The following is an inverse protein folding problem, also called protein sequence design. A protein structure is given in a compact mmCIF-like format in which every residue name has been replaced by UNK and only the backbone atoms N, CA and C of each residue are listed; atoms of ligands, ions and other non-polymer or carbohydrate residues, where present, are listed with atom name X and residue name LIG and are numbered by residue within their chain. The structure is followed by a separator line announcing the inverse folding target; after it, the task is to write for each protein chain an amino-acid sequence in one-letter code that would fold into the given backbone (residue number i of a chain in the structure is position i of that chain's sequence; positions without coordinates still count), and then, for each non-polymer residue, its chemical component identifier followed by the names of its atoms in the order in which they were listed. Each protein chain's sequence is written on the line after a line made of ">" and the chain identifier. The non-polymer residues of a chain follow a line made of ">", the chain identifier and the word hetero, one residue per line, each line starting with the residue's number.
data_IF_792635715443
#
_entry.id   IF_792635715443
#
_cell.length_a   1.000
_cell.length_b   1.000
_cell.length_c   1.000
_cell.angle_alpha   90.00
_cell.angle_beta   90.00
_cell.angle_gamma   90.00
#
_symmetry.space_group_name_H-M   'P 1'
#
loop_
_entity.id
_entity.type
_entity.pdbx_description
1 polymer ?
#
# COMPACT_ATOMS: atom_id res chain seq x y z
N UNK A 1 -10.54 -17.72 1.89
CA UNK A 1 -10.21 -17.51 3.75
C UNK A 1 -11.73 -18.20 3.94
N UNK A 2 -11.50 -18.99 5.06
CA UNK A 2 -13.02 -18.95 6.11
C UNK A 2 -12.56 -18.46 7.31
N UNK A 3 -12.00 -17.65 7.59
CA UNK A 3 -11.89 -15.96 8.59
C UNK A 3 -11.15 -14.58 8.11
N UNK A 4 -12.05 -13.52 8.10
CA UNK A 4 -10.91 -12.64 7.56
C UNK A 4 -11.27 -11.36 8.47
N UNK A 5 -10.22 -11.11 9.09
CA UNK A 5 -10.18 -10.09 9.59
C UNK A 5 -9.82 -8.56 9.32
N UNK A 6 -10.79 -7.37 9.19
CA UNK A 6 -10.28 -6.28 8.65
C UNK A 6 -10.80 -5.30 9.92
N UNK A 7 -9.64 -4.31 9.89
CA UNK A 7 -8.85 -3.00 10.62
C UNK A 7 -8.73 -2.17 9.66
N UNK A 8 -9.86 -1.51 10.14
CA UNK A 8 -10.15 0.23 9.84
C UNK A 8 -10.05 0.13 8.07
N UNK A 9 -10.58 -0.99 7.77
CA UNK A 9 -10.99 -0.97 6.51
C UNK A 9 -12.30 -0.30 6.14
N UNK A 10 -12.45 0.29 4.76
CA UNK A 10 -13.38 1.22 3.81
C UNK A 10 -14.12 -0.05 2.45
N UNK A 11 -13.93 -1.05 2.88
CA UNK A 11 -14.60 -2.08 2.23
C UNK A 11 -15.99 -1.33 2.18
N UNK A 12 -16.64 -1.51 0.16
CA UNK A 12 -18.00 -0.94 0.02
C UNK A 12 -18.54 0.50 0.33
N UNK A 13 -17.17 1.63 0.37
CA UNK A 13 -17.69 2.48 0.83
C UNK A 13 -16.56 3.25 -0.98
N UNK A 14 -17.30 3.12 -1.56
CA UNK A 14 -16.38 4.04 -2.67
C UNK A 14 -15.02 3.18 -3.27
N UNK A 15 -14.46 2.27 -2.29
CA UNK A 15 -12.73 1.80 -3.00
C UNK A 15 -12.87 0.67 -2.60
N UNK A 16 -11.72 0.12 -3.31
CA UNK A 16 -11.71 -1.71 -3.69
C UNK A 16 -12.20 -2.65 -4.13
N UNK A 17 -13.11 -1.88 -5.23
CA UNK A 17 -13.78 -2.66 -5.82
C UNK A 17 -14.03 -4.07 -5.95
N UNK A 18 -12.66 -4.62 -6.28
CA UNK A 18 -12.35 -5.65 -6.10
C UNK A 18 -12.04 -6.89 -5.21
N UNK A 19 -11.61 -6.04 -4.56
CA UNK A 19 -12.18 -6.84 -2.92
C UNK A 19 -13.21 -6.75 -2.39
N UNK A 20 -14.14 -6.05 -2.88
CA UNK A 20 -15.82 -5.73 -2.48
C UNK A 20 -16.42 -7.44 -2.99
N UNK A 21 -15.99 -7.35 -4.41
CA UNK A 21 -16.51 -8.89 -4.88
C UNK A 21 -16.13 -10.22 -4.32
N UNK A 22 -14.91 -10.38 -3.97
CA UNK A 22 -13.97 -11.06 -3.03
C UNK A 22 -14.55 -11.42 -2.17
N UNK A 23 -14.63 -10.30 -0.86
CA UNK A 23 -15.23 -10.46 0.22
C UNK A 23 -16.87 -10.97 0.04
N UNK A 24 -17.75 -10.17 -0.28
CA UNK A 24 -19.03 -10.76 -0.85
C UNK A 24 -18.90 -12.37 -0.84
N UNK A 25 -18.14 -12.55 -1.87
CA UNK A 25 -17.70 -14.14 -2.25
C UNK A 25 -18.18 -14.98 -1.46
N UNK A 26 -16.80 -14.31 0.18
CA UNK A 26 -16.46 -15.21 0.45
C UNK A 26 -17.57 -15.27 2.05
N UNK A 27 -18.19 -14.40 1.70
CA UNK A 27 -19.41 -13.74 2.81
C UNK A 27 -20.69 -15.07 2.41
N UNK A 28 -21.05 -15.02 1.40
CA UNK A 28 -21.75 -16.09 0.40
C UNK A 28 -21.16 -17.82 1.00
N UNK A 29 -20.27 -17.70 0.82
CA UNK A 29 -19.62 -18.90 1.66
C UNK A 29 -20.13 -19.44 3.00
N UNK A 30 -20.19 -18.42 3.85
CA UNK A 30 -20.02 -18.28 5.13
C UNK A 30 -18.56 -17.96 6.05
N UNK A 31 -17.75 -17.30 5.25
CA UNK A 31 -16.80 -17.28 5.86
C UNK A 31 -17.00 -16.26 7.14
N UNK A 32 -16.13 -16.33 8.42
CA UNK A 32 -16.25 -15.51 9.49
C UNK A 32 -15.90 -14.12 8.92
N UNK A 33 -16.30 -12.60 8.78
CA UNK A 33 -15.58 -11.90 9.07
C UNK A 33 -15.80 -11.23 10.35
N UNK A 34 -14.58 -9.93 10.45
CA UNK A 34 -14.32 -9.77 11.91
C UNK A 34 -13.90 -8.59 11.84
N UNK A 35 -14.85 -7.48 11.80
CA UNK A 35 -14.53 -6.07 11.98
C UNK A 35 -14.02 -5.06 12.76
N UNK A 36 -12.71 -4.60 12.87
CA UNK A 36 -12.25 -3.69 14.10
C UNK A 36 -12.55 -2.34 13.60
N UNK A 37 -13.53 -1.56 13.89
CA UNK A 37 -13.51 -0.25 13.64
C UNK A 37 -14.36 0.67 14.44
N UNK A 38 -13.78 1.92 15.09
CA UNK A 38 -14.63 2.85 15.56
C UNK A 38 -16.06 2.93 14.85
N UNK A 39 -16.03 3.01 13.60
CA UNK A 39 -17.23 3.66 13.23
C UNK A 39 -18.01 1.83 12.52
N UNK A 40 -19.26 1.74 12.77
CA UNK A 40 -20.21 0.99 11.79
C UNK A 40 -20.20 1.28 10.58
N UNK A 41 -18.76 1.04 9.56
CA UNK A 41 -18.94 1.24 8.24
C UNK A 41 -19.54 -0.05 7.89
N UNK A 42 -19.79 0.27 6.46
CA UNK A 42 -20.52 -1.02 5.30
C UNK A 42 -20.36 -2.24 5.53
N UNK A 43 -18.61 -3.12 6.08
CA UNK A 43 -18.24 -3.86 6.02
C UNK A 43 -18.57 -4.18 7.34
N UNK A 44 -18.31 -3.47 8.31
CA UNK A 44 -18.67 -3.49 9.83
C UNK A 44 -19.98 -4.62 9.81
N UNK A 45 -20.88 -3.82 9.17
CA UNK A 45 -22.28 -4.00 9.27
C UNK A 45 -22.69 -5.25 8.69
N UNK A 46 -22.12 -6.05 8.04
CA UNK A 46 -21.90 -7.36 7.14
C UNK A 46 -21.32 -8.23 7.82
N UNK A 47 -20.84 -8.18 9.12
CA UNK A 47 -19.33 -8.36 9.62
C UNK A 47 -19.93 -9.03 10.94
N UNK A 48 -20.02 -10.66 10.90
CA UNK A 48 -20.22 -11.49 12.06
C UNK A 48 -19.62 -10.73 13.69
N UNK A 49 -18.52 -10.12 13.66
CA UNK A 49 -18.33 -9.32 14.57
C UNK A 49 -18.08 -8.30 14.49
N UNK A 50 -18.36 -6.87 14.83
CA UNK A 50 -18.58 -5.87 14.50
C UNK A 50 -17.71 -5.52 16.37
N UNK A 51 -16.33 -4.71 16.27
CA UNK A 51 -15.31 -4.58 17.36
C UNK A 51 -15.06 -2.95 17.22
N UNK A 52 -15.93 -2.04 18.17
CA UNK A 52 -16.25 -0.41 18.12
C UNK A 52 -15.09 -0.05 19.10
N UNK A 53 -13.67 -0.19 18.29
CA UNK A 53 -12.67 -0.59 19.36
C UNK A 53 -12.33 2.02 19.18
N UNK A 54 -11.83 2.29 20.49
CA UNK A 54 -11.25 3.46 20.46
C UNK A 54 -10.16 3.52 19.70
N UNK A 55 -10.48 4.84 18.69
CA UNK A 55 -9.22 5.13 18.05
C UNK A 55 -7.60 5.62 18.53
N UNK A 56 -6.62 4.71 17.52
CA UNK A 56 -5.24 4.51 17.99
C UNK A 56 -5.00 3.67 18.85
N UNK A 57 -5.69 2.71 19.45
CA UNK A 57 -5.65 1.62 20.63
C UNK A 57 -5.60 0.38 19.92
N UNK A 58 -5.29 -0.14 18.75
CA UNK A 58 -5.80 -1.08 17.58
C UNK A 58 -4.21 -2.46 18.25
N UNK A 59 -3.46 -2.05 18.64
CA UNK A 59 -1.88 -2.31 18.92
C UNK A 59 -2.48 -3.35 20.69
N UNK A 60 -3.28 -2.98 21.71
CA UNK A 60 -3.53 -3.49 22.58
C UNK A 60 -4.66 -4.23 22.32
N UNK A 61 -5.15 -4.26 21.51
CA UNK A 61 -6.27 -5.46 20.98
C UNK A 61 -5.36 -6.63 20.39
N UNK A 62 -4.62 -6.07 19.47
CA UNK A 62 -3.91 -7.41 18.62
C UNK A 62 -2.56 -7.99 19.45
N UNK A 63 -1.85 -7.51 20.83
CA UNK A 63 -1.21 -8.01 21.53
C UNK A 63 -1.83 -8.71 22.01
N UNK A 64 -3.34 -8.80 22.46
CA UNK A 64 -3.95 -9.31 23.69
C UNK A 64 -4.90 -10.71 22.52
N UNK A 65 -5.08 -10.95 22.04
CA UNK A 65 -5.18 -11.68 20.28
C UNK A 65 -3.88 -12.34 20.43
N UNK A 66 -2.93 -12.20 20.48
CA UNK A 66 -1.96 -12.87 20.53
C UNK A 66 -1.53 -13.65 22.06
N UNK A 67 -1.76 -13.00 22.88
CA UNK A 67 -2.17 -13.44 24.34
C UNK A 67 -2.82 -14.57 24.02
N UNK A 68 -3.99 -14.69 23.78
CA UNK A 68 -5.17 -15.67 23.70
C UNK A 68 -4.25 -17.03 23.03
N UNK A 69 -4.00 -16.40 21.76
CA UNK A 69 -3.60 -17.51 21.42
C UNK A 69 -2.72 -18.21 21.96
N UNK A 70 -1.39 -17.95 22.55
CA UNK A 70 -0.23 -18.49 23.15
C UNK A 70 -0.82 -18.86 24.55
N UNK A 71 -1.71 -18.49 25.27
CA UNK A 71 -2.20 -19.03 26.68
C UNK A 71 -3.11 -19.82 26.77
N UNK A 72 -4.12 -19.82 26.06
CA UNK A 72 -4.87 -20.80 25.53
C UNK A 72 -4.77 -22.13 24.64
N UNK A 73 -3.26 -21.80 24.11
CA UNK A 73 -2.67 -23.18 23.51
C UNK A 73 -3.07 -23.20 22.07
N UNK A 74 -3.92 -22.46 21.37
CA UNK A 74 -4.83 -22.87 20.42
C UNK A 74 -4.15 -22.20 18.71
N UNK A 75 -3.12 -21.93 18.98
CA UNK A 75 -1.86 -21.33 17.50
C UNK A 75 -1.54 -22.63 17.02
N UNK A 76 -1.08 -22.58 15.62
CA UNK A 76 -0.40 -23.75 14.81
C UNK A 76 1.11 -23.72 15.50
N UNK A 77 1.41 -24.66 16.11
CA UNK A 77 2.19 -24.96 16.49
C UNK A 77 3.29 -25.67 15.53
N UNK A 78 3.09 -26.49 14.97
CA UNK A 78 4.11 -26.64 13.62
C UNK A 78 4.02 -26.02 12.69
N UNK A 79 3.73 -25.11 12.51
CA UNK A 79 3.95 -24.18 11.58
C UNK A 79 4.58 -22.90 12.24
N UNK A 80 4.95 -22.95 13.76
CA UNK A 80 5.83 -22.08 14.63
C UNK A 80 7.19 -23.04 14.98
N UNK A 81 7.09 -24.15 14.66
CA UNK A 81 8.31 -24.75 14.75
C UNK A 81 8.92 -24.76 13.70
N UNK A 82 8.34 -25.40 12.66
CA UNK A 82 9.15 -25.46 11.39
C UNK A 82 9.41 -23.74 10.48
N UNK A 83 8.95 -22.33 10.81
CA UNK A 83 9.14 -21.13 10.26
C UNK A 83 9.58 -20.27 11.09
N UNK A 84 9.68 -20.20 12.42
CA UNK A 84 9.50 -19.30 13.17
C UNK A 84 10.60 -19.83 14.36
N UNK A 85 11.29 -18.62 14.54
CA UNK A 85 12.11 -18.09 15.51
C UNK A 85 11.63 -17.10 17.19
N UNK A 86 11.97 -17.02 18.31
CA UNK A 86 11.80 -15.95 19.04
C UNK A 86 10.34 -15.89 19.70
N UNK A 87 10.07 -17.75 19.60
CA UNK A 87 8.36 -17.50 20.16
C UNK A 87 8.82 -17.69 21.48
N UNK A 88 9.20 -18.23 22.26
CA UNK A 88 9.48 -17.92 23.88
C UNK A 88 9.40 -16.52 24.06
N UNK A 89 10.72 -15.26 23.53
CA UNK A 89 10.81 -14.06 23.92
C UNK A 89 9.32 -13.45 23.35
N UNK A 90 8.51 -13.97 22.75
CA UNK A 90 7.45 -13.49 22.13
C UNK A 90 6.07 -13.83 23.33
N UNK A 91 6.07 -14.58 23.77
CA UNK A 91 5.30 -15.56 25.06
C UNK A 91 5.39 -14.82 26.18
N UNK A 92 6.69 -14.63 26.90
CA UNK A 92 7.13 -13.82 27.84
C UNK A 92 6.44 -12.40 27.41
N UNK A 93 7.16 -12.04 26.88
CA UNK A 93 6.03 -10.23 26.33
C UNK A 93 5.07 -10.11 26.49
N UNK A 94 4.23 -11.26 26.15
CA UNK A 94 2.88 -10.71 26.19
C UNK A 94 1.77 -11.23 26.82
N UNK A 95 2.88 -12.16 28.06
CA UNK A 95 2.49 -11.99 29.37
C UNK A 95 1.01 -11.50 29.87
N UNK A 96 1.28 -10.51 30.50
CA UNK A 96 0.47 -9.54 31.16
C UNK A 96 -0.11 -8.73 30.17
N UNK A 97 -0.82 -9.15 29.02
CA UNK A 97 -1.27 -8.39 27.98
C UNK A 97 -1.91 -9.42 27.49
N UNK A 98 -3.40 -9.76 28.75
CA UNK A 98 -4.58 -10.13 28.59
C UNK A 98 -5.85 -9.27 28.45
N UNK A 99 -7.04 -10.08 27.78
CA UNK A 99 -8.31 -9.39 27.39
C UNK A 99 -8.29 -8.53 28.44
N UNK A 100 -8.49 -8.18 29.59
CA UNK A 100 -8.80 -7.53 30.72
C UNK A 100 -7.81 -6.38 30.92
N UNK A 101 -6.63 -6.20 30.50
CA UNK A 101 -5.60 -5.32 30.41
C UNK A 101 -6.03 -4.87 28.84
N UNK A 102 -6.76 -5.12 27.50
CA UNK A 102 -6.77 -4.82 26.23
C UNK A 102 -8.20 -3.94 26.72
N UNK A 103 -8.86 -4.37 27.25
CA UNK A 103 -10.15 -3.66 27.45
C UNK A 103 -10.04 -2.11 28.00
N UNK A 104 -9.29 -1.78 29.46
CA UNK A 104 -9.10 -0.77 30.05
C UNK A 104 -8.11 0.21 28.74
N UNK A 105 -7.95 -0.51 27.93
CA UNK A 105 -7.27 0.72 26.51
C UNK A 105 -8.00 0.48 25.36
N UNK A 106 -8.72 -0.08 25.25
CA UNK A 106 -9.29 -0.70 23.73
C UNK A 106 -10.95 -0.24 23.56
N UNK A 107 -11.68 -0.15 24.81
CA UNK A 107 -12.49 -0.44 25.30
C UNK A 107 -13.72 -2.27 24.57
N UNK A 108 -12.84 -2.68 24.30
CA UNK A 108 -13.50 -3.84 23.99
C UNK A 108 -13.07 -5.15 25.00
N UNK A 109 -14.92 -5.47 24.88
CA UNK A 109 -15.27 -6.49 26.20
C UNK A 109 -14.12 -7.85 26.41
N UNK A 110 -13.25 -7.70 27.07
CA UNK A 110 -13.06 -9.16 27.28
C UNK A 110 -13.60 -10.65 27.09
N UNK A 111 -14.49 -10.74 27.13
CA UNK A 111 -14.95 -11.85 26.22
C UNK A 111 -15.44 -12.12 24.65
N UNK A 112 -15.65 -10.83 23.84
CA UNK A 112 -15.34 -10.80 22.48
C UNK A 112 -14.02 -11.05 22.54
N UNK A 113 -12.59 -10.28 22.88
CA UNK A 113 -11.73 -10.46 22.57
C UNK A 113 -11.38 -12.11 22.49
N UNK A 114 -11.83 -12.65 23.48
CA UNK A 114 -11.55 -14.45 23.78
C UNK A 114 -12.09 -14.75 22.55
N UNK A 115 -13.40 -14.40 22.47
CA UNK A 115 -14.22 -15.28 21.43
C UNK A 115 -13.75 -15.15 20.16
N UNK A 116 -13.31 -14.14 19.29
CA UNK A 116 -12.77 -13.25 17.91
C UNK A 116 -11.71 -14.68 18.20
N UNK A 117 -10.66 -14.65 19.07
CA UNK A 117 -9.00 -15.38 18.69
C UNK A 117 -9.99 -16.87 18.34
N UNK A 118 -10.79 -17.28 19.22
CA UNK A 118 -11.01 -18.19 18.65
C UNK A 118 -11.44 -18.91 17.99
N UNK A 119 -12.28 -17.75 17.23
CA UNK A 119 -12.74 -17.74 15.88
C UNK A 119 -11.68 -17.99 14.64
N UNK A 120 -10.44 -16.67 14.99
CA UNK A 120 -9.51 -16.83 13.79
C UNK A 120 -8.63 -18.53 14.27
N UNK A 121 -8.51 -18.80 14.93
CA UNK A 121 -7.86 -19.96 15.29
C UNK A 121 -8.67 -20.81 14.93
N UNK A 122 -9.76 -21.34 15.05
CA UNK A 122 -10.62 -22.13 14.27
C UNK A 122 -10.48 -22.58 13.18
N UNK A 123 -10.69 -20.70 12.39
CA UNK A 123 -10.22 -20.87 10.63
C UNK A 123 -8.69 -21.48 10.42
N UNK A 124 -8.17 -21.51 11.19
CA UNK A 124 -6.75 -21.60 10.77
C UNK A 124 -6.30 -22.55 9.74
N UNK A 125 -5.78 -22.94 9.11
CA UNK A 125 -4.98 -21.87 8.43
C UNK A 125 -5.18 -20.92 7.59
N UNK A 126 -6.75 -21.16 7.19
CA UNK A 126 -7.79 -20.69 5.87
C UNK A 126 -8.01 -19.05 6.62
N UNK A 127 -7.21 -18.50 7.38
CA UNK A 127 -7.43 -17.32 8.14
C UNK A 127 -6.44 -16.18 7.89
N UNK A 128 -7.19 -14.89 7.59
CA UNK A 128 -6.13 -13.34 6.96
C UNK A 128 -6.93 -12.81 8.16
N UNK A 129 -5.30 -12.21 8.88
CA UNK A 129 -6.01 -10.45 9.42
C UNK A 129 -5.45 -9.73 8.86
N UNK A 130 -6.05 -8.93 8.12
CA UNK A 130 -6.07 -8.17 6.94
C UNK A 130 -4.46 -7.06 7.44
N UNK A 131 -3.42 -7.00 6.92
CA UNK A 131 -2.56 -5.40 7.55
C UNK A 131 -3.08 -4.06 7.51
N UNK A 132 -4.45 -4.20 6.78
CA UNK A 132 -5.09 -2.81 6.50
C UNK A 132 -4.40 -1.94 5.57
N UNK A 133 -4.31 -0.34 5.30
CA UNK A 133 -3.75 0.48 4.59
C UNK A 133 -3.05 1.62 4.88
N UNK A 134 -3.01 2.34 6.03
CA UNK A 134 -2.96 3.33 7.03
C UNK A 134 -2.18 2.97 8.08
N UNK A 135 -1.34 2.54 7.87
CA UNK A 135 -0.26 1.92 9.09
C UNK A 135 0.62 3.51 9.97
N UNK A 136 1.14 3.94 8.79
CA UNK A 136 2.46 5.38 8.85
C UNK A 136 1.25 6.33 9.35
N UNK A 137 0.18 6.57 9.66
CA UNK A 137 -0.66 7.43 10.24
C UNK A 137 -0.25 8.03 11.54
N UNK A 138 -0.39 7.18 12.69
CA UNK A 138 -0.53 7.23 13.90
C UNK A 138 0.73 6.45 14.89
N UNK A 139 1.78 7.21 15.02
CA UNK A 139 2.79 7.23 15.65
C UNK A 139 3.23 5.99 15.59
N UNK A 140 3.58 4.65 16.44
CA UNK A 140 4.09 3.87 16.62
C UNK A 140 3.48 2.47 15.83
N UNK A 141 3.12 2.75 14.68
CA UNK A 141 2.10 1.34 13.82
C UNK A 141 3.09 0.51 13.29
N UNK A 142 4.33 0.88 13.32
CA UNK A 142 5.18 -0.45 12.75
C UNK A 142 4.91 -1.62 13.60
N UNK A 143 4.37 -0.98 15.13
CA UNK A 143 4.51 -2.31 15.72
C UNK A 143 2.87 -2.60 15.41
N UNK A 144 2.29 -2.34 15.35
CA UNK A 144 0.73 -2.96 15.09
C UNK A 144 0.54 -3.57 13.45
N UNK A 145 1.37 -3.42 12.49
CA UNK A 145 1.63 -3.91 11.65
C UNK A 145 2.39 -5.39 11.75
N UNK A 146 3.71 -5.00 12.59
CA UNK A 146 4.45 -6.05 13.63
C UNK A 146 3.25 -7.08 14.10
N UNK A 147 2.51 -7.06 14.75
CA UNK A 147 1.71 -7.64 15.59
C UNK A 147 0.65 -8.36 14.67
N UNK A 148 -0.17 -8.03 13.74
CA UNK A 148 -0.91 -8.26 12.38
C UNK A 148 0.32 -9.23 12.16
N UNK A 149 1.24 -9.14 11.68
CA UNK A 149 2.15 -10.32 10.84
C UNK A 149 2.46 -11.21 11.83
N UNK A 150 2.51 -11.17 12.83
CA UNK A 150 2.83 -11.98 14.03
C UNK A 150 1.77 -12.85 14.30
N UNK A 151 0.46 -12.38 14.73
CA UNK A 151 -0.94 -12.99 14.35
C UNK A 151 -0.77 -14.25 13.32
N UNK A 152 -0.67 -13.66 12.47
CA UNK A 152 -0.54 -14.42 10.88
C UNK A 152 -0.14 -15.49 10.85
N UNK A 153 1.11 -15.24 11.42
CA UNK A 153 2.42 -16.42 11.60
C UNK A 153 1.93 -17.65 12.82
N UNK A 154 1.19 -16.95 13.82
CA UNK A 154 0.61 -18.04 14.72
C UNK A 154 -0.24 -18.87 14.70
N UNK A 155 -1.24 -18.26 13.30
CA UNK A 155 -2.23 -18.60 12.98
C UNK A 155 -2.12 -19.80 11.69
N UNK A 156 -0.73 -19.81 11.22
CA UNK A 156 -0.14 -20.59 10.08
C UNK A 156 -0.69 -20.25 8.63
N UNK A 157 -1.33 -19.01 8.61
CA UNK A 157 -1.56 -18.07 7.56
C UNK A 157 -0.55 -17.79 6.01
N UNK A 158 0.87 -17.92 6.37
CA UNK A 158 1.74 -17.56 5.64
C UNK A 158 2.07 -18.42 4.57
N UNK A 159 1.41 -18.32 3.48
CA UNK A 159 2.18 -19.49 2.36
C UNK A 159 1.25 -20.47 2.69
N UNK A 160 -0.04 -20.43 2.82
CA UNK A 160 -1.29 -21.72 2.88
C UNK A 160 -2.31 -21.13 2.39
N UNK A 161 -2.89 -22.26 1.64
CA UNK A 161 -4.72 -22.04 1.28
C UNK A 161 -5.80 -21.69 2.26
N UNK A 162 -5.78 -20.50 1.60
CA UNK A 162 -6.95 -19.74 2.48
C UNK A 162 -5.91 -18.87 3.49
N UNK A 163 -5.24 -18.93 3.68
CA UNK A 163 -3.93 -17.78 3.98
C UNK A 163 -3.60 -16.60 2.72
N UNK A 164 -2.53 -16.34 2.88
CA UNK A 164 -1.29 -15.59 2.37
C UNK A 164 -0.69 -16.28 1.43
N UNK A 165 -1.22 -16.03 -0.02
CA UNK A 165 -0.07 -16.93 -1.11
C UNK A 165 1.15 -15.87 -1.10
N UNK A 166 2.06 -16.68 -1.77
CA UNK A 166 3.44 -15.96 -1.91
C UNK A 166 3.06 -15.19 -3.56
N UNK A 167 3.33 -14.19 -3.22
CA UNK A 167 3.19 -12.93 -4.78
C UNK A 167 4.07 -13.06 -5.61
N UNK A 168 4.38 -12.57 -6.84
CA UNK A 168 5.32 -12.35 -7.81
C UNK A 168 5.05 -11.30 -8.91
N UNK A 169 5.82 -10.64 -8.67
CA UNK A 169 5.83 -9.68 -10.36
C UNK A 169 6.79 -9.94 -11.12
N UNK A 170 6.36 -9.23 -12.16
CA UNK A 170 7.11 -9.45 -13.47
C UNK A 170 8.00 -8.36 -13.46
N UNK A 171 9.02 -8.10 -13.43
CA UNK A 171 10.09 -6.88 -13.68
C UNK A 171 9.83 -6.20 -15.17
N UNK A 172 8.91 -5.27 -15.40
CA UNK A 172 9.16 -4.05 -16.51
C UNK A 172 10.79 -3.69 -16.66
N UNK A 173 11.30 -4.26 -17.53
CA UNK A 173 12.90 -3.42 -18.14
C UNK A 173 12.64 -2.09 -18.32
N UNK A 174 13.28 -0.97 -17.57
CA UNK A 174 13.47 0.23 -17.75
C UNK A 174 14.12 0.96 -19.57
N UNK A 175 13.53 1.81 -19.72
CA UNK A 175 13.45 2.22 -21.20
C UNK A 175 14.64 2.96 -21.25
N UNK A 176 15.82 2.60 -21.77
CA UNK A 176 17.20 3.37 -22.29
C UNK A 176 16.87 5.10 -22.20
N UNK A 177 17.81 5.48 -20.99
CA UNK A 177 18.10 6.83 -20.69
C UNK A 177 19.38 7.13 -20.30
N UNK A 178 19.86 8.48 -20.30
CA UNK A 178 20.97 8.78 -19.85
C UNK A 178 20.90 9.02 -18.43
N UNK A 179 22.20 8.84 -17.29
CA UNK A 179 21.76 8.29 -15.89
C UNK A 179 21.45 10.07 -15.17
N UNK A 180 20.55 9.61 -14.15
CA UNK A 180 19.99 10.93 -13.82
C UNK A 180 20.99 11.68 -12.93
N UNK A 181 20.84 13.51 -12.84
CA UNK A 181 21.77 14.24 -12.56
C UNK A 181 21.32 13.91 -10.85
N UNK A 182 22.27 13.80 -10.26
CA UNK A 182 22.25 14.12 -8.84
C UNK A 182 21.72 15.55 -8.50
N UNK A 183 20.52 15.80 -8.11
CA UNK A 183 20.39 16.99 -7.40
C UNK A 183 21.55 17.34 -6.68
N UNK A 184 21.63 18.69 -6.29
CA UNK A 184 22.76 19.62 -5.55
C UNK A 184 22.53 19.51 -3.91
N UNK A 185 20.88 19.07 -3.88
CA UNK A 185 19.96 19.12 -2.42
C UNK A 185 19.54 18.06 -2.86
N UNK A 186 18.70 17.72 -1.50
CA UNK A 186 17.80 16.74 -1.69
C UNK A 186 16.43 17.88 -0.92
N UNK A 187 15.23 17.90 -0.63
CA UNK A 187 14.57 18.56 0.17
C UNK A 187 14.50 17.27 1.56
N UNK A 188 15.42 16.07 1.66
CA UNK A 188 15.09 15.09 2.96
C UNK A 188 16.58 15.80 3.60
N UNK A 189 17.55 16.71 3.08
CA UNK A 189 18.54 17.72 3.89
C UNK A 189 18.05 18.53 4.86
N UNK A 190 16.79 18.96 4.48
CA UNK A 190 16.28 20.07 5.52
C UNK A 190 15.62 18.93 6.82
N UNK A 191 15.19 17.97 6.32
CA UNK A 191 14.67 16.84 7.89
C UNK A 191 15.79 16.60 8.57
N UNK A 192 16.78 16.85 8.27
CA UNK A 192 18.27 17.02 9.09
C UNK A 192 18.10 15.46 10.28
N UNK A 193 18.11 14.44 9.36
CA UNK A 193 17.81 13.27 10.10
C UNK A 193 16.63 12.47 11.22
N UNK A 194 15.78 14.13 10.91
CA UNK A 194 14.57 13.62 12.33
C UNK A 194 13.46 12.29 11.76
N UNK A 195 13.47 12.04 10.41
CA UNK A 195 12.53 11.01 10.29
C UNK A 195 13.41 9.94 9.24
N UNK A 196 14.16 8.81 9.77
CA UNK A 196 15.28 8.73 9.58
C UNK A 196 14.72 7.20 8.50
N UNK A 197 13.55 6.93 8.64
CA UNK A 197 12.74 5.66 8.19
C UNK A 197 11.81 6.29 6.79
N UNK A 198 11.61 7.53 6.64
CA UNK A 198 11.20 8.52 5.56
C UNK A 198 11.63 8.45 4.49
N UNK A 199 11.92 7.22 3.76
CA UNK A 199 12.33 7.34 2.33
C UNK A 199 12.06 8.01 1.07
N UNK A 200 10.69 8.03 1.33
CA UNK A 200 10.21 9.45 -0.16
C UNK A 200 10.06 10.24 0.67
N UNK A 201 9.89 10.81 1.73
CA UNK A 201 9.48 12.52 2.38
C UNK A 201 8.52 12.44 3.24
N UNK A 202 8.17 13.55 3.50
CA UNK A 202 6.76 13.84 4.66
C UNK A 202 6.49 15.30 4.05
N UNK A 203 5.07 14.87 3.07
CA UNK A 203 4.57 16.36 2.42
C UNK A 203 4.12 17.16 3.34
N UNK A 204 4.14 17.52 4.75
CA UNK A 204 3.97 18.18 5.53
C UNK A 204 5.42 19.14 5.82
N UNK A 205 6.59 18.56 5.65
CA UNK A 205 7.93 18.73 5.85
C UNK A 205 8.09 19.70 4.67
N UNK A 206 7.41 18.93 3.56
CA UNK A 206 7.95 19.86 2.16
C UNK A 206 6.82 21.07 2.18
N UNK A 207 5.17 20.93 2.31
CA UNK A 207 4.58 22.51 2.76
C UNK A 207 5.75 23.71 3.54
N UNK A 208 6.22 22.99 4.65
CA UNK A 208 6.83 23.61 5.80
C UNK A 208 7.87 24.50 4.87
N UNK A 209 8.86 23.77 3.84
CA UNK A 209 9.74 24.00 3.45
C UNK A 209 9.52 25.05 1.84
N UNK A 210 8.51 25.01 1.92
CA UNK A 210 8.04 26.31 0.96
C UNK A 210 7.44 27.69 2.02
N UNK A 211 7.47 27.97 2.96
CA UNK A 211 7.49 29.01 3.67
C UNK A 211 8.56 29.34 4.50
N UNK A 212 8.75 30.72 4.40
CA UNK A 212 10.35 31.23 4.46
C UNK A 212 10.59 31.42 6.04
N UNK A 213 9.52 31.20 7.04
CA UNK A 213 9.98 31.45 8.43
C UNK A 213 9.91 30.66 9.26
N UNK A 214 9.51 29.62 8.20
CA UNK A 214 10.34 27.87 8.84
C UNK A 214 11.76 28.01 8.62
N UNK A 215 12.26 28.51 8.11
CA UNK A 215 13.63 28.78 7.81
C UNK A 215 14.57 27.42 7.51
N UNK A 216 14.42 26.37 6.80
CA UNK A 216 14.80 25.53 6.11
C UNK A 216 15.72 25.71 5.44
N UNK A 217 16.71 24.91 5.35
CA UNK A 217 18.47 25.56 4.91
C UNK A 217 18.40 25.57 3.47
N UNK A 218 17.03 24.76 2.70
CA UNK A 218 16.79 24.66 1.32
C UNK A 218 15.19 24.75 0.62
N UNK A 219 14.88 26.11 0.37
CA UNK A 219 13.65 26.22 0.14
C UNK A 219 12.98 26.25 -1.02
N UNK A 220 11.46 25.88 -1.04
CA UNK A 220 11.11 25.59 -1.96
C UNK A 220 10.03 27.05 -2.40
N UNK A 221 10.51 27.21 -4.09
CA UNK A 221 10.14 28.19 -4.81
C UNK A 221 8.86 27.84 -5.56
N UNK A 222 8.66 26.87 -6.44
CA UNK A 222 8.09 26.35 -7.11
C UNK A 222 7.23 24.92 -7.37
N UNK A 223 6.04 25.19 -7.49
CA UNK A 223 5.48 23.31 -7.70
C UNK A 223 4.88 23.22 -8.84
N UNK A 224 5.20 21.77 -9.18
CA UNK A 224 4.49 21.36 -10.22
C UNK A 224 3.46 20.07 -10.04
N UNK A 225 2.70 20.51 -9.46
CA UNK A 225 1.04 19.30 -8.93
C UNK A 225 0.91 18.56 -10.44
N UNK A 226 0.49 17.72 -10.02
CA UNK A 226 0.21 16.39 -10.74
C UNK A 226 -0.66 15.46 -10.26
N UNK A 227 -1.92 15.15 -11.06
CA UNK A 227 -3.05 14.15 -10.17
C UNK A 227 -2.81 14.38 -8.69
N UNK A 228 -2.69 15.35 -8.50
CA UNK A 228 -3.29 15.30 -6.62
C UNK A 228 -4.18 16.69 -6.26
N UNK A 229 -5.11 17.09 -5.69
CA UNK A 229 -5.62 18.00 -4.73
C UNK A 229 -5.24 18.16 -3.27
N UNK A 230 -4.29 18.58 -3.25
CA UNK A 230 -3.74 19.10 -1.82
C UNK A 230 -4.07 19.74 -0.76
N UNK A 231 -5.22 20.46 -1.31
CA UNK A 231 -6.07 21.22 -0.53
C UNK A 231 -7.38 20.24 0.37
N UNK A 232 -7.54 19.32 -0.32
CA UNK A 232 -8.16 17.85 0.50
C UNK A 232 -7.51 16.79 0.67
N UNK A 233 -6.15 16.79 0.33
CA UNK A 233 -5.75 15.31 0.70
C UNK A 233 -4.45 15.54 1.41
N UNK A 234 -4.36 17.14 2.37
CA UNK A 234 -3.40 17.31 3.16
C UNK A 234 -4.10 17.84 3.95
N UNK A 235 -4.17 16.99 5.81
CA UNK A 235 -4.64 17.45 6.85
C UNK A 235 -3.60 18.88 6.98
N UNK A 236 -4.11 19.75 7.50
CA UNK A 236 -3.89 21.70 7.94
C UNK A 236 -4.01 22.24 6.57
N UNK A 237 -5.28 22.77 6.54
CA UNK A 237 -5.44 23.59 5.37
C UNK A 237 -4.79 24.85 5.39
N UNK A 238 -4.82 25.40 6.56
CA UNK A 238 -4.20 26.66 7.22
C UNK A 238 -2.09 26.59 6.55
N UNK A 239 -1.85 25.45 6.88
CA UNK A 239 -0.20 25.43 6.31
C UNK A 239 -0.43 25.11 4.84
N UNK A 240 -1.35 24.55 3.99
CA UNK A 240 -1.78 24.59 2.95
C UNK A 240 -1.51 25.32 2.24
N UNK A 241 -2.48 26.59 2.92
CA UNK A 241 -2.46 27.77 1.95
C UNK A 241 -1.48 29.03 2.21
N UNK A 242 -0.82 28.93 3.14
CA UNK A 242 0.22 29.64 3.63
C UNK A 242 1.40 29.22 2.43
N UNK A 243 1.88 27.77 2.75
CA UNK A 243 2.62 27.40 1.55
C UNK A 243 2.53 27.47 0.48
N UNK A 244 1.23 27.96 -0.05
CA UNK A 244 0.64 28.29 -1.79
C UNK A 244 0.70 28.89 -1.89
N UNK A 245 0.72 30.55 -0.82
CA UNK A 245 1.05 31.79 -1.46
C UNK A 245 2.35 32.21 -0.87
N UNK A 246 3.18 30.89 -0.49
CA UNK A 246 4.54 31.85 -0.32
C UNK A 246 5.76 31.26 -1.27
N UNK A 247 4.67 30.15 -2.40
CA UNK A 247 5.67 29.98 -3.62
C UNK A 247 5.42 30.82 -4.74
N UNK A 248 6.75 31.43 -5.75
CA UNK A 248 6.87 32.12 -6.73
C UNK A 248 5.76 31.58 -7.42
N UNK A 249 5.40 30.24 -7.98
CA UNK A 249 5.16 29.80 -8.85
C UNK A 249 4.22 28.18 -8.72
N UNK A 250 3.31 27.82 -9.24
CA UNK A 250 2.55 26.71 -9.52
C UNK A 250 1.93 26.64 -10.64
N UNK A 251 2.21 25.38 -11.35
CA UNK A 251 1.86 24.37 -12.44
C UNK A 251 1.31 23.58 -12.42
N UNK A 252 -0.43 23.26 -12.61
CA UNK A 252 -1.34 21.91 -11.90
C UNK A 252 -1.45 21.32 -13.36
N UNK A 253 -1.07 19.71 -13.24
CA UNK A 253 -1.48 18.68 -13.99
C UNK A 253 -2.73 17.96 -13.78
N UNK A 254 -3.60 17.90 -14.31
CA UNK A 254 -4.56 17.08 -14.21
C UNK A 254 -5.49 16.80 -15.26
N UNK A 255 -6.88 15.95 -15.12
CA UNK A 255 -7.60 15.85 -16.25
C UNK A 255 -8.82 16.47 -15.92
N UNK A 256 -8.83 17.39 -14.62
CA UNK A 256 -9.94 17.86 -14.57
C UNK A 256 -10.11 19.02 -13.28
N UNK A 257 -10.67 20.35 -13.35
CA UNK A 257 -10.75 20.98 -12.06
C UNK A 257 -10.99 20.91 -11.27
N UNK A 258 -9.82 20.99 -10.17
CA UNK A 258 -10.00 20.31 -8.57
C UNK A 258 -9.27 22.00 -8.07
N UNK A 259 -9.70 21.88 -6.30
CA UNK A 259 -9.34 22.97 -5.41
C UNK A 259 -8.08 23.30 -5.61
N UNK A 260 -6.94 22.78 -6.12
CA UNK A 260 -5.69 22.98 -6.46
C UNK A 260 -5.30 23.56 -7.40
N UNK A 261 -6.67 23.62 -8.62
CA UNK A 261 -6.48 24.64 -9.86
C UNK A 261 -6.50 26.13 -9.62
N UNK A 262 -7.39 26.49 -8.63
CA UNK A 262 -7.56 27.56 -7.58
C UNK A 262 -6.07 28.34 -7.11
N UNK A 263 -5.05 27.79 -7.28
CA UNK A 263 -3.99 28.42 -6.70
C UNK A 263 -2.93 28.32 -7.81
N UNK A 264 -3.30 28.19 -8.91
CA UNK A 264 -2.09 27.59 -10.30
C UNK A 264 -2.31 28.90 -10.79
N UNK A 265 -0.80 29.12 -11.44
CA UNK A 265 -0.46 30.13 -12.14
C UNK A 265 -1.32 29.35 -13.69
N UNK A 266 -0.19 28.39 -13.80
CA UNK A 266 -0.77 27.47 -15.18
C UNK A 266 -1.48 25.94 -15.19
N UNK A 267 -2.21 25.96 -15.42
CA UNK A 267 -3.01 24.74 -15.90
C UNK A 267 -2.93 24.26 -16.92
N UNK A 268 -1.98 22.60 -16.90
CA UNK A 268 -1.65 21.90 -18.27
C UNK A 268 -2.71 20.91 -18.44
N UNK A 269 -4.07 20.34 -19.29
CA UNK A 269 -4.88 20.04 -19.44
C UNK A 269 -4.22 18.23 -19.76
N UNK A 270 -4.61 17.68 -18.70
CA UNK A 270 -3.45 15.80 -18.79
C UNK A 270 -5.13 14.88 -19.94
N UNK A 271 -4.38 13.74 -20.66
CA UNK A 271 -5.43 12.84 -20.71
C UNK A 271 -5.70 11.87 -19.84
N UNK A 272 -7.45 11.78 -20.15
CA UNK A 272 -7.46 10.99 -19.00
C UNK A 272 -7.08 9.57 -19.24
N UNK A 273 -7.17 8.67 -18.40
CA UNK A 273 -7.13 6.90 -18.85
C UNK A 273 -8.04 5.93 -20.15
N UNK A 274 -8.82 7.12 -20.60
CA UNK A 274 -8.99 6.43 -21.69
C UNK A 274 -8.36 6.91 -23.05
N UNK A 275 -7.59 8.58 -23.18
CA UNK A 275 -7.19 8.56 -24.25
C UNK A 275 -5.50 8.44 -24.33
N UNK A 276 -5.07 7.62 -23.22
CA UNK A 276 -3.80 7.37 -23.73
C UNK A 276 -3.39 6.43 -23.63
N UNK A 277 -2.22 6.15 -23.76
CA UNK A 277 -1.38 4.56 -23.15
C UNK A 277 -0.60 5.14 -22.04
N UNK A 278 -0.90 3.99 -20.98
CA UNK A 278 -0.17 4.08 -19.86
C UNK A 278 0.66 3.11 -19.58
N UNK A 279 1.78 3.27 -18.53
CA UNK A 279 2.94 2.16 -18.54
C UNK A 279 2.36 1.08 -18.25
N UNK A 280 2.97 -0.35 -18.38
CA UNK A 280 3.35 -1.34 -18.57
C UNK A 280 2.52 -1.50 -17.12
N UNK A 281 1.39 -2.06 -16.61
CA UNK A 281 1.45 -2.61 -15.28
C UNK A 281 1.58 -4.31 -14.93
N UNK A 282 2.36 -4.27 -13.99
CA UNK A 282 2.63 -5.67 -13.27
C UNK A 282 2.67 -5.23 -11.68
N UNK A 283 1.34 -6.10 -11.38
CA UNK A 283 1.20 -5.93 -10.21
C UNK A 283 1.78 -7.38 -9.25
N UNK A 284 2.20 -7.56 -8.10
CA UNK A 284 2.40 -9.08 -7.54
C UNK A 284 0.92 -9.79 -7.20
N UNK A 285 1.47 -11.05 -8.26
CA UNK A 285 -0.06 -11.75 -8.14
C UNK A 285 0.17 -12.99 -7.68
N UNK A 286 -0.70 -13.98 -7.64
CA UNK A 286 -0.90 -15.11 -7.69
C UNK A 286 0.15 -15.85 -9.41
N UNK A 287 -0.57 -15.16 -10.24
CA UNK A 287 0.15 -15.45 -11.72
C UNK A 287 0.57 -14.36 -12.12
N UNK A 288 2.30 -14.53 -12.02
CA UNK A 288 2.76 -13.33 -12.99
C UNK A 288 2.66 -13.12 -14.24
N UNK A 289 2.26 -11.35 -14.03
CA UNK A 289 1.58 -10.82 -15.47
C UNK A 289 1.74 -9.56 -15.64
N UNK A 290 1.39 -8.91 -16.71
CA UNK A 290 1.75 -7.55 -17.53
C UNK A 290 0.39 -7.55 -17.64
N UNK A 291 -0.51 -6.14 -18.01
CA UNK A 291 -1.26 -5.52 -18.59
C UNK A 291 -1.08 -4.08 -19.03
N UNK A 292 -1.68 -4.26 -20.43
CA UNK A 292 -1.61 -2.64 -21.11
C UNK A 292 -2.94 -2.00 -21.08
N UNK A 293 -2.83 -1.07 -20.72
CA UNK A 293 -3.97 -0.44 -21.00
C UNK A 293 -3.70 0.99 -21.90
N UNK A 294 -5.03 1.00 -23.06
CA UNK A 294 -4.72 1.18 -24.64
C UNK A 294 -5.60 2.44 -24.36
N UNK A 295 -5.57 3.51 -25.45
CA UNK A 295 -6.56 4.51 -25.57
C UNK A 295 -7.95 3.91 -25.79
N UNK A 296 -8.84 4.13 -25.32
CA UNK A 296 -10.19 4.06 -26.06
C UNK A 296 -10.95 4.94 -26.81
N UNK A 297 -10.53 6.27 -27.09
CA UNK A 297 -11.08 7.24 -27.54
C UNK A 297 -9.57 8.09 -27.98
N UNK A 298 -10.11 9.32 -29.04
CA UNK A 298 -9.16 10.29 -28.90
C UNK A 298 -8.90 11.09 -28.03
N UNK A 299 -8.06 11.98 -27.49
CA UNK A 299 -7.85 12.91 -27.02
C UNK A 299 -8.73 14.09 -26.85
N UNK A 300 -9.18 14.93 -26.41
CA UNK A 300 -10.34 16.08 -26.33
C UNK A 300 -9.82 16.95 -25.75
N UNK A 301 -10.04 18.39 -26.76
CA UNK A 301 -9.52 19.38 -26.54
C UNK A 301 -8.14 19.44 -27.00
N UNK A 302 -7.41 20.45 -25.81
CA UNK A 302 -6.33 20.91 -25.68
C UNK A 302 -5.28 19.49 -24.91
N UNK A 303 -6.42 18.32 -24.34
CA UNK A 303 -5.53 17.69 -23.26
C UNK A 303 -4.50 16.71 -24.41
N UNK A 304 -3.71 16.54 -23.33
CA UNK A 304 -1.79 15.85 -24.06
C UNK A 304 -1.96 14.85 -22.75
N UNK A 305 -0.84 13.88 -22.80
CA UNK A 305 -0.74 12.66 -22.05
C UNK A 305 0.39 13.09 -21.21
N UNK A 306 0.54 12.83 -20.00
CA UNK A 306 1.88 13.34 -18.80
C UNK A 306 3.06 13.02 -19.83
N UNK A 307 3.35 12.17 -20.50
CA UNK A 307 4.40 11.57 -20.99
C UNK A 307 5.35 12.68 -21.84
N UNK A 308 4.21 13.39 -22.67
CA UNK A 308 4.07 14.38 -23.95
C UNK A 308 4.45 15.85 -23.19
N UNK A 309 3.80 16.08 -21.96
CA UNK A 309 4.01 17.16 -21.38
C UNK A 309 5.26 17.72 -20.33
N UNK A 310 5.77 16.42 -20.33
CA UNK A 310 6.98 15.82 -19.00
C UNK A 310 8.25 15.94 -20.18
N UNK A 311 7.76 14.93 -21.69
CA UNK A 311 9.01 15.50 -23.13
C UNK A 311 9.18 16.84 -23.03
N UNK A 312 7.98 17.96 -23.39
CA UNK A 312 7.78 19.09 -23.97
C UNK A 312 8.69 20.18 -22.96
N UNK A 313 8.71 19.82 -21.57
CA UNK A 313 8.93 20.80 -20.37
C UNK A 313 10.43 20.59 -20.57
N UNK A 314 10.61 18.83 -20.38
CA UNK A 314 12.65 18.46 -20.68
C UNK A 314 13.21 19.02 -21.35
N UNK A 315 12.68 18.98 -22.94
CA UNK A 315 13.43 19.71 -23.81
C UNK A 315 13.72 21.04 -23.80
N UNK A 316 12.88 22.43 -23.35
CA UNK A 316 12.83 23.48 -22.98
C UNK A 316 13.92 23.53 -21.73
N UNK A 317 14.58 22.37 -21.08
CA UNK A 317 15.22 23.05 -19.92
C UNK A 317 16.39 22.27 -20.30
N UNK A 318 16.82 21.60 -21.83
CA UNK A 318 18.08 21.24 -22.17
C UNK A 318 17.96 19.72 -21.30
N UNK A 319 16.68 18.91 -21.50
CA UNK A 319 16.84 17.73 -20.75
C UNK A 319 16.73 17.10 -21.80
N UNK A 320 15.93 16.80 -23.24
CA UNK A 320 15.68 16.24 -24.16
C UNK A 320 16.15 14.95 -24.02
N UNK A 321 17.81 14.48 -24.01
CA UNK A 321 18.03 13.47 -24.40
C UNK A 321 17.70 12.06 -23.10
N UNK A 322 16.57 12.84 -22.18
CA UNK A 322 16.20 11.48 -21.33
C UNK A 322 14.97 11.25 -22.25
N UNK A 323 14.41 11.44 -22.94
CA UNK A 323 13.27 11.62 -23.78
C UNK A 323 13.46 11.41 -25.60
N UNK A 324 14.45 10.16 -25.65
CA UNK A 324 14.90 9.88 -26.96
C UNK A 324 13.62 8.35 -27.03
N UNK A 325 12.52 9.46 -28.01
CA UNK A 325 11.27 8.52 -28.29
C UNK A 325 10.28 10.00 -28.62
N UNK A 326 9.68 9.58 -29.92
CA UNK A 326 8.97 10.13 -30.38
C UNK A 326 7.71 10.05 -29.57
N UNK A 327 6.74 8.75 -29.33
CA UNK A 327 5.77 8.40 -29.38
C UNK A 327 5.91 7.50 -27.76
N UNK A 328 5.43 7.55 -27.11
CA UNK A 328 4.96 5.99 -26.06
C UNK A 328 4.95 5.02 -25.65
N UNK A 329 4.19 4.79 -27.07
CA UNK A 329 4.39 3.63 -28.03
C UNK A 329 5.57 2.78 -28.26
N UNK A 330 6.56 3.57 -28.55
CA UNK A 330 7.94 3.26 -28.78
C UNK A 330 8.70 2.43 -27.43
N UNK A 331 8.26 3.19 -26.45
CA UNK A 331 8.86 2.86 -24.86
C UNK A 331 8.64 1.76 -24.81
N UNK A 332 6.78 1.60 -24.67
CA UNK A 332 6.12 0.33 -24.82
C UNK A 332 6.78 -1.26 -25.58
N UNK A 333 6.36 -0.52 -27.06
CA UNK A 333 7.48 -1.74 -27.68
C UNK A 333 8.57 -2.33 -27.38
N UNK A 334 9.66 -0.81 -27.01
CA UNK A 334 10.42 -1.87 -26.31
C UNK A 334 10.72 -2.48 -25.55
N UNK A 335 10.04 -2.29 -24.30
CA UNK A 335 9.91 -2.97 -23.31
C UNK A 335 9.40 -4.02 -23.05
N UNK A 336 8.04 -4.43 -23.61
CA UNK A 336 7.40 -5.91 -24.23
C UNK A 336 8.41 -6.57 -25.38
N UNK A 337 9.34 -5.98 -25.86
CA UNK A 337 10.37 -7.01 -26.69
C UNK A 337 11.15 -7.55 -26.05
N UNK A 338 11.69 -6.80 -24.97
CA UNK A 338 13.06 -6.90 -23.72
C UNK A 338 12.12 -8.01 -22.74
N UNK A 339 10.93 -8.47 -22.82
CA UNK A 339 9.78 -9.33 -22.20
C UNK A 339 9.42 -10.77 -23.21
N UNK A 340 9.80 -10.73 -24.35
CA UNK A 340 9.38 -11.91 -25.12
C UNK A 340 7.85 -11.85 -25.69
N UNK A 341 7.81 -10.30 -26.19
CA UNK A 341 6.22 -10.12 -26.63
C UNK A 341 6.23 -8.78 -27.56
N UNK A 342 5.27 -8.34 -27.84
CA UNK A 342 5.17 -6.90 -28.67
C UNK A 342 4.16 -6.10 -28.16
N UNK A 343 3.90 -4.56 -28.83
CA UNK A 343 2.99 -3.88 -28.69
C UNK A 343 1.46 -4.73 -29.26
N UNK A 344 2.05 -5.01 -30.79
CA UNK A 344 0.59 -5.87 -31.47
C UNK A 344 0.58 -6.95 -30.63
N UNK A 345 0.75 -7.56 -30.32
CA UNK A 345 0.77 -9.17 -29.48
C UNK A 345 -0.57 -8.67 -28.37
N UNK A 346 0.31 -7.37 -27.11
CA UNK A 346 -0.07 -7.09 -26.30
C UNK A 346 -1.49 -6.61 -26.41
N UNK A 347 -1.66 -5.76 -27.91
CA UNK A 347 -3.01 -4.88 -27.82
C UNK A 347 -4.08 -5.92 -28.35
N UNK A 348 -3.79 -6.76 -28.54
CA UNK A 348 -4.93 -8.38 -29.00
C UNK A 348 -5.71 -8.60 -27.52
N UNK A 349 -4.24 -9.37 -26.89
CA UNK A 349 -4.74 -10.00 -25.71
C UNK A 349 -4.82 -9.39 -24.46
N UNK A 350 -4.50 -7.85 -24.05
CA UNK A 350 -4.59 -6.70 -23.10
C UNK A 350 -3.85 -7.17 -21.65
N UNK A 351 -3.66 -8.51 -21.70
CA UNK A 351 -2.77 -9.39 -20.42
C UNK A 351 -2.17 -10.18 -21.01
N UNK A 352 -0.88 -10.21 -20.43
CA UNK A 352 0.00 -11.60 -21.01
C UNK A 352 0.78 -12.17 -19.38
N UNK A 353 0.22 -13.58 -19.20
CA UNK A 353 1.02 -14.81 -17.69
C UNK A 353 2.18 -14.96 -18.10
N UNK A 354 3.13 -14.89 -17.05
CA UNK A 354 4.33 -15.40 -17.00
C UNK A 354 4.19 -16.51 -16.16
N UNK A 355 5.39 -17.69 -15.88
CA UNK A 355 5.81 -18.18 -15.06
C UNK A 355 6.36 -17.82 -14.18
N UNK A 356 5.99 -18.80 -12.54
CA UNK A 356 6.91 -18.12 -11.79
C UNK A 356 8.26 -18.56 -11.82
N UNK A 357 8.91 -17.57 -11.01
CA UNK A 357 9.92 -17.79 -10.79
C UNK A 357 10.89 -17.87 -9.64
N UNK A 358 10.13 -17.29 -8.50
CA UNK A 358 10.54 -16.93 -7.31
C UNK A 358 9.91 -17.92 -6.15
N UNK A 359 9.97 -19.27 -7.09
CA UNK A 359 9.26 -20.48 -5.87
C UNK A 359 7.89 -20.53 -5.49
N UNK A 360 7.36 -21.48 -4.82
CA UNK A 360 6.07 -21.97 -4.60
C UNK A 360 4.95 -21.06 -4.74
N UNK A 361 3.61 -20.88 -5.03
CA UNK A 361 2.43 -20.28 -4.59
C UNK A 361 2.06 -20.59 -2.67
N UNK A 362 2.48 -21.78 -2.89
CA UNK A 362 1.94 -22.16 -1.39
C UNK A 362 2.91 -23.12 -1.10
N UNK A 363 3.25 -23.41 0.63
CA UNK A 363 4.03 -24.34 0.85
C UNK A 363 3.29 -25.85 1.24
N UNK A 364 4.11 -26.33 0.46
CA UNK A 364 3.52 -27.75 0.97
C UNK A 364 3.70 -28.35 2.72
N UNK A 365 3.09 -29.50 3.07
CA UNK A 365 3.38 -29.97 4.31
C UNK A 365 4.77 -30.26 4.60
N UNK A 366 5.22 -29.73 5.54
CA UNK A 366 6.82 -29.73 5.78
C UNK A 366 7.82 -29.57 4.83
N UNK A 367 7.40 -28.47 3.96
CA UNK A 367 8.39 -28.00 2.62
C UNK A 367 9.10 -26.93 3.71
N UNK A 368 10.42 -27.08 3.23
CA UNK A 368 11.87 -25.81 3.77
C UNK A 368 11.06 -24.43 2.82
N UNK A 369 11.29 -23.95 3.60
CA UNK A 369 11.16 -22.48 2.83
C UNK A 369 12.19 -21.37 4.07
N UNK A 370 12.51 -20.70 3.18
CA UNK A 370 13.69 -19.54 3.47
C UNK A 370 12.74 -18.15 3.44
N UNK A 371 12.08 -17.43 4.66
CA UNK A 371 11.55 -16.46 4.61
C UNK A 371 12.70 -15.21 4.50
N UNK A 372 12.48 -14.04 3.46
CA UNK A 372 13.34 -13.04 2.86
C UNK A 372 13.57 -12.28 4.51
N UNK A 373 14.47 -12.74 5.67
CA UNK A 373 14.28 -12.08 7.10
C UNK A 373 16.25 -12.40 7.11
N UNK A 374 16.34 -11.84 7.83
CA UNK A 374 18.23 -12.21 8.18
C UNK A 374 18.49 -13.88 8.78
N UNK A 375 17.37 -14.31 9.48
CA UNK A 375 17.63 -15.64 10.16
C UNK A 375 16.52 -16.43 8.95
N UNK A 376 15.94 -15.93 7.79
CA UNK A 376 15.86 -16.94 6.47
C UNK A 376 14.12 -17.71 7.39
N UNK A 377 13.90 -17.31 8.56
CA UNK A 377 12.55 -17.50 9.15
C UNK A 377 11.93 -16.72 9.71
N UNK A 378 10.86 -16.71 10.30
CA UNK A 378 9.29 -15.48 10.77
C UNK A 378 9.81 -15.01 12.28
N UNK A 379 10.45 -13.89 12.05
CA UNK A 379 11.36 -13.59 13.64
C UNK A 379 10.16 -12.49 14.11
N UNK A 380 9.69 -13.40 15.23
CA UNK A 380 8.60 -12.93 15.91
C UNK A 380 9.22 -12.19 17.29
N UNK A 381 9.83 -11.96 17.70
CA UNK A 381 10.79 -10.81 18.25
C UNK A 381 12.33 -10.51 18.34
#
# INVERSE_FOLDING_TARGET
>A
TDCLVLIGSHLGENMHNGQVQEVSTAIERNATIITVDPRLSTIASKSKYWLPIKPATDLALLLSWIHVLIYEDIYDKKYIEQYAIGFEQLKDHVKNMTPEWAYGISTIQPDVIRKTAREMANASPSVIVHPGRHVAWYGDDSQRERAIAILNALLGSWGKRGGFYFKEAVKVPSYPHPKYPHPHWSWKDNLDGKYPLSAMGITTELLKASIPEFDYKHQIKAWIVAGTNFPLTIPNKELFQLAAESVDFIAVVDTMPMDITGYADVILPECTYLERYDTIRSAPHREPNIALRMPAVEPKWESKPSWWIAKQLGERLGLGSYFDYDDFSEVLDWQLKQMGTSLDEMQKIGIKIFPRKSGPLYLGDGEEYSFNTNSGKIELY
#
